data_IF_665347854937
#
_entry.id   IF_665347854937
#
_cell.length_a   1.000
_cell.length_b   1.000
_cell.length_c   1.000
_cell.angle_alpha   90.00
_cell.angle_beta   90.00
_cell.angle_gamma   90.00
#
_symmetry.space_group_name_H-M   'P 1'
#
loop_
_entity.id
_entity.type
_entity.pdbx_description
1 polymer ?
#
# COMPACT_ATOMS: atom_id res chain seq x y z
N UNK A 1 3.52 4.99 -17.02
CA UNK A 1 3.62 3.53 -17.29
C UNK A 1 2.60 3.04 -17.03
N UNK A 2 2.38 2.28 -15.81
CA UNK A 2 1.43 0.97 -15.46
C UNK A 2 0.22 2.15 -14.99
N UNK A 3 -0.28 3.16 -14.79
CA UNK A 3 -1.55 3.69 -14.56
C UNK A 3 -2.09 3.58 -15.91
N UNK A 4 -1.05 3.79 -17.02
CA UNK A 4 -1.66 3.87 -18.02
C UNK A 4 -2.07 2.31 -18.82
N UNK A 5 -0.78 1.53 -18.14
CA UNK A 5 -1.40 -0.25 -18.67
C UNK A 5 -2.72 -0.84 -18.25
N UNK A 6 -2.85 -0.11 -16.72
CA UNK A 6 -4.28 -0.76 -15.71
C UNK A 6 -5.58 -0.34 -16.41
N UNK A 7 -5.22 1.10 -17.24
CA UNK A 7 -6.38 1.46 -18.06
C UNK A 7 -6.70 1.05 -19.18
N UNK A 8 -5.95 0.67 -19.94
CA UNK A 8 -5.77 -0.15 -21.24
C UNK A 8 -6.56 -1.38 -20.83
N UNK A 9 -5.60 -2.36 -19.48
CA UNK A 9 -6.36 -3.76 -19.49
C UNK A 9 -8.45 -3.49 -19.36
N UNK A 10 -8.27 -2.24 -18.52
CA UNK A 10 -10.11 -2.41 -18.08
C UNK A 10 -10.79 -1.15 -17.84
N UNK A 11 -11.90 -1.07 -16.81
CA UNK A 11 -12.58 -0.18 -16.55
C UNK A 11 -12.38 0.00 -14.89
N UNK A 12 -11.23 0.61 -14.86
CA UNK A 12 -11.10 0.87 -13.34
C UNK A 12 -10.72 2.40 -12.74
N UNK A 13 -10.87 2.69 -11.36
CA UNK A 13 -10.44 3.90 -11.20
C UNK A 13 -9.29 3.49 -10.54
N UNK A 14 -7.64 4.46 -11.27
CA UNK A 14 -6.61 3.97 -10.53
C UNK A 14 -6.13 5.68 -9.97
N UNK A 15 -5.60 5.30 -8.46
CA UNK A 15 -5.54 6.28 -7.68
C UNK A 15 -4.17 6.58 -7.56
N UNK A 16 -3.28 7.85 -7.29
CA UNK A 16 -1.44 7.43 -7.52
C UNK A 16 -1.70 8.43 -6.17
N UNK A 17 -0.93 7.92 -5.21
CA UNK A 17 -0.94 8.08 -3.81
C UNK A 17 0.63 8.76 -3.76
N UNK A 18 1.23 9.88 -4.17
CA UNK A 18 2.07 10.62 -4.19
C UNK A 18 2.34 11.02 -2.77
N UNK A 19 3.69 10.02 -2.16
CA UNK A 19 4.30 10.76 -0.49
C UNK A 19 6.01 10.93 -0.96
N UNK A 20 6.09 11.56 -1.77
CA UNK A 20 7.98 11.83 -2.07
C UNK A 20 8.12 12.67 -0.80
N UNK A 21 7.04 13.76 -0.43
CA UNK A 21 7.69 14.53 0.29
C UNK A 21 7.76 13.51 2.06
N UNK A 22 7.17 12.87 2.07
CA UNK A 22 7.31 11.80 3.35
C UNK A 22 8.38 10.58 3.27
N UNK A 23 8.74 10.42 2.11
CA UNK A 23 9.94 9.31 2.16
C UNK A 23 11.23 10.13 1.93
N UNK A 24 11.68 10.89 3.40
CA UNK A 24 12.60 11.52 2.82
C UNK A 24 14.21 10.35 3.42
N UNK A 25 15.54 11.00 2.99
CA UNK A 25 16.68 10.60 3.94
C UNK A 25 16.90 11.32 5.08
N UNK A 26 17.00 10.31 6.13
CA UNK A 26 17.92 8.88 6.04
C UNK A 26 16.41 8.18 5.87
N UNK A 27 16.60 7.07 5.52
CA UNK A 27 15.36 6.04 5.40
C UNK A 27 14.93 5.81 7.07
N UNK A 28 15.50 5.69 8.11
CA UNK A 28 14.69 5.43 9.68
C UNK A 28 13.97 6.66 9.05
N UNK A 29 13.60 7.46 8.94
CA UNK A 29 12.87 8.65 8.77
C UNK A 29 11.56 8.46 8.23
N UNK A 30 12.00 7.71 6.70
CA UNK A 30 10.98 7.21 5.81
C UNK A 30 10.24 5.99 5.85
N UNK A 31 11.01 5.07 7.01
CA UNK A 31 9.98 4.07 7.60
C UNK A 31 8.79 4.38 8.78
N UNK A 32 9.20 5.45 9.37
CA UNK A 32 7.83 5.67 10.21
C UNK A 32 7.21 6.75 10.15
N UNK A 33 7.41 6.91 8.64
CA UNK A 33 6.73 8.23 8.15
C UNK A 33 5.64 7.18 6.81
N UNK A 34 6.53 6.06 6.62
CA UNK A 34 5.11 4.78 5.69
C UNK A 34 4.20 4.25 6.69
N UNK A 35 4.29 4.20 8.18
CA UNK A 35 3.11 3.69 8.66
C UNK A 35 2.18 4.93 8.75
N UNK A 36 2.75 6.13 8.87
CA UNK A 36 1.82 7.52 9.16
C UNK A 36 0.82 7.37 7.36
N UNK A 37 1.73 7.29 6.48
CA UNK A 37 1.37 7.20 5.11
C UNK A 37 0.33 6.06 4.95
N UNK A 38 0.62 4.83 5.16
CA UNK A 38 -0.37 3.67 5.29
C UNK A 38 -1.98 3.81 5.76
N UNK A 39 -1.79 4.26 7.10
CA UNK A 39 -2.77 4.81 8.25
C UNK A 39 -3.40 5.69 6.97
N UNK A 40 -3.14 6.68 6.52
CA UNK A 40 -3.72 7.81 5.44
C UNK A 40 -4.53 7.33 4.53
N UNK A 41 -4.02 6.13 3.93
CA UNK A 41 -4.05 5.73 2.86
C UNK A 41 -5.73 4.49 3.23
N UNK A 42 -5.45 4.03 4.71
CA UNK A 42 -6.46 3.53 4.91
C UNK A 42 -7.50 4.35 5.38
N UNK A 43 -7.67 5.21 5.66
CA UNK A 43 -8.63 6.50 6.17
C UNK A 43 -9.52 6.86 4.71
N UNK A 44 -8.25 6.82 3.30
CA UNK A 44 -8.70 7.38 2.34
C UNK A 44 -9.77 6.13 1.26
N UNK A 45 -9.14 4.58 1.72
CA UNK A 45 -10.13 3.12 1.50
C UNK A 45 -11.77 3.23 1.96
N UNK A 46 -11.34 3.65 3.55
CA UNK A 46 -12.43 3.65 4.39
C UNK A 46 -13.64 5.23 3.93
N UNK A 47 -13.08 6.23 3.44
CA UNK A 47 -13.93 7.15 2.96
C UNK A 47 -14.31 6.79 1.14
N UNK A 48 -13.84 6.50 0.59
CA UNK A 48 -14.20 5.73 -0.94
C UNK A 48 -15.67 4.57 -0.41
N UNK A 49 -15.14 3.55 0.30
CA UNK A 49 -16.08 2.40 0.99
C UNK A 49 -17.18 3.24 1.36
N UNK A 50 -17.66 4.38 2.36
CA UNK A 50 -18.63 4.66 3.35
C UNK A 50 -18.88 5.73 1.90
N UNK A 51 -18.07 6.79 0.90
CA UNK A 51 -18.84 7.59 0.43
C UNK A 51 -19.11 7.22 -1.17
N UNK A 52 -17.71 6.49 -1.70
CA UNK A 52 -17.95 6.17 -3.13
C UNK A 52 -19.33 4.47 -3.55
N UNK A 53 -19.43 4.28 -2.29
CA UNK A 53 -20.17 2.90 -1.85
C UNK A 53 -19.18 1.63 -2.61
N UNK A 54 -17.94 1.84 -2.74
CA UNK A 54 -17.18 0.35 -3.36
C UNK A 54 -16.86 -0.35 -2.20
N UNK A 55 -16.65 -1.63 -2.36
CA UNK A 55 -16.67 -2.88 -1.25
C UNK A 55 -14.59 -2.57 -1.52
N UNK A 56 -14.50 -2.94 0.09
CA UNK A 56 -12.91 -2.61 0.17
C UNK A 56 -12.36 -4.07 -0.31
N UNK A 57 -13.08 -4.78 -0.96
CA UNK A 57 -12.67 -6.17 -1.68
C UNK A 57 -12.20 -6.20 -3.04
N UNK A 58 -12.96 -5.28 -3.44
CA UNK A 58 -12.63 -4.59 -4.63
C UNK A 58 -11.65 -3.78 -5.38
N UNK A 59 -11.05 -2.96 -3.67
CA UNK A 59 -9.48 -2.40 -3.72
C UNK A 59 -8.29 -3.32 -3.77
N UNK A 60 -7.55 -3.21 -4.84
CA UNK A 60 -6.38 -3.34 -5.24
C UNK A 60 -5.03 -2.54 -4.78
N UNK A 61 -4.07 -2.52 -3.37
CA UNK A 61 -3.12 -1.81 -3.20
C UNK A 61 -1.60 -2.60 -4.42
N UNK A 62 -0.93 -1.43 -4.86
CA UNK A 62 0.08 -2.20 -5.59
C UNK A 62 1.40 -0.82 -5.06
N UNK A 63 2.35 -1.91 -4.28
CA UNK A 63 3.22 -0.96 -3.81
C UNK A 63 4.56 -1.50 -4.25
N UNK A 64 5.67 -0.60 -4.53
CA UNK A 64 6.76 -0.51 -4.73
C UNK A 64 8.16 -0.42 -3.59
N UNK A 65 9.01 -1.20 -3.08
CA UNK A 65 9.88 -0.77 -2.46
C UNK A 65 9.41 -0.67 -1.37
N UNK A 66 9.55 0.55 -0.30
CA UNK A 66 8.90 0.98 0.93
C UNK A 66 7.44 0.95 0.22
N UNK A 67 7.00 0.92 -0.63
CA UNK A 67 5.04 1.74 -1.06
C UNK A 67 4.68 0.06 -0.32
N UNK A 68 5.23 -1.34 -0.82
CA UNK A 68 4.74 -2.10 -0.16
C UNK A 68 4.69 -2.44 1.25
N UNK A 69 5.03 -2.01 1.87
CA UNK A 69 4.61 -2.00 3.21
C UNK A 69 3.64 -0.24 4.03
N UNK A 70 3.78 0.50 3.24
CA UNK A 70 2.87 1.41 3.12
C UNK A 70 1.21 0.41 2.72
N UNK A 71 1.61 -0.41 1.88
CA UNK A 71 -0.03 -1.23 1.44
C UNK A 71 -0.60 -1.79 2.70
N UNK A 72 0.88 -2.61 3.05
CA UNK A 72 0.40 -3.67 4.19
C UNK A 72 0.00 -3.33 5.56
N UNK A 73 0.46 -1.77 5.79
CA UNK A 73 -0.19 -0.65 7.13
C UNK A 73 -1.85 -0.58 6.39
N UNK A 74 -1.73 -0.34 5.29
CA UNK A 74 -3.28 0.40 4.98
C UNK A 74 -4.11 -0.94 5.24
N UNK A 75 -3.99 -2.25 4.47
CA UNK A 75 -4.64 -3.40 4.42
C UNK A 75 -5.04 -3.71 6.05
N UNK A 76 -3.82 -3.76 6.52
CA UNK A 76 -4.11 -4.22 8.23
C UNK A 76 -5.18 -2.66 9.12
N UNK A 77 -5.15 -1.66 8.40
CA UNK A 77 -5.89 -0.84 9.21
C UNK A 77 -7.33 -0.97 8.69
N UNK A 78 -7.91 -1.47 7.05
CA UNK A 78 -9.27 -1.99 6.96
C UNK A 78 -9.72 -3.42 7.05
N UNK A 79 -8.60 -3.96 7.56
CA UNK A 79 -8.71 -5.56 7.46
C UNK A 79 -9.89 -6.27 6.21
N UNK A 80 -10.22 -6.08 5.55
CA UNK A 80 -10.76 -6.49 4.20
C UNK A 80 -10.54 -6.16 3.03
N UNK A 81 -9.04 -5.80 3.13
CA UNK A 81 -8.62 -5.37 1.43
C UNK A 81 -8.65 -6.53 0.60
N UNK A 82 -9.14 -6.26 -0.54
CA UNK A 82 -8.92 -7.47 -1.85
C UNK A 82 -7.76 -7.96 -2.08
N UNK A 83 -6.89 -6.90 -2.32
CA UNK A 83 -5.65 -7.64 -3.04
C UNK A 83 -4.16 -6.12 -2.28
N UNK A 84 -3.25 -7.07 -2.08
CA UNK A 84 -2.01 -6.20 -2.26
C UNK A 84 -1.21 -7.05 -3.03
N UNK A 85 -0.14 -6.05 -4.28
CA UNK A 85 0.99 -6.55 -4.69
C UNK A 85 2.19 -5.65 -4.28
N UNK A 86 3.38 -6.52 -3.88
CA UNK A 86 4.27 -5.76 -3.06
C UNK A 86 5.71 -6.27 -4.48
N UNK A 87 5.53 -5.05 -5.16
CA UNK A 87 6.64 -4.85 -6.19
C UNK A 87 7.83 -5.01 -5.62
N UNK A 88 9.09 -5.64 -5.22
CA UNK A 88 10.35 -6.00 -4.61
C UNK A 88 9.85 -5.52 -3.46
N UNK A 89 9.83 -5.75 -2.63
CA UNK A 89 9.15 -5.22 -1.13
C UNK A 89 10.77 -5.09 -0.06
N UNK A 90 11.05 -4.19 -0.58
CA UNK A 90 12.55 -4.34 0.27
C UNK A 90 13.28 -4.93 0.04
N UNK A 91 14.98 -4.77 -0.28
CA UNK A 91 16.29 -5.37 -0.18
C UNK A 91 16.44 -6.12 0.80
N UNK A 92 16.89 -7.40 1.15
CA UNK A 92 16.99 -7.62 2.68
C UNK A 92 17.57 -6.83 3.28
N UNK A 93 18.66 -6.33 3.10
CA UNK A 93 19.36 -5.45 3.95
C UNK A 93 18.34 -4.37 4.70
N UNK A 94 17.47 -4.01 4.67
CA UNK A 94 16.49 -2.70 4.82
C UNK A 94 15.43 -3.18 5.51
N UNK A 95 14.61 -4.72 5.20
CA UNK A 95 13.88 -5.48 5.61
C UNK A 95 14.24 -4.89 7.55
N UNK A 96 15.09 -5.63 7.54
CA UNK A 96 15.64 -5.49 9.54
C UNK A 96 15.40 -4.14 9.82
N UNK A 97 15.53 -2.84 9.28
CA UNK A 97 15.26 -1.40 10.22
C UNK A 97 13.64 -1.76 10.08
N UNK A 98 12.99 -2.23 9.32
CA UNK A 98 11.19 -2.07 9.33
C UNK A 98 10.16 -2.94 10.62
N UNK A 99 9.62 -2.25 11.52
CA UNK A 99 9.08 -3.27 12.83
C UNK A 99 8.26 -3.94 11.47
N UNK A 100 8.37 -5.00 12.57
CA UNK A 100 6.82 -6.22 12.54
C UNK A 100 5.49 -5.65 12.01
N UNK A 101 5.30 -4.06 12.35
CA UNK A 101 3.99 -3.65 12.72
C UNK A 101 3.80 -2.69 11.69
N UNK A 102 4.77 -2.59 10.42
CA UNK A 102 4.96 -1.94 9.38
C UNK A 102 5.14 -2.48 8.27
N UNK A 103 5.84 -4.04 8.89
CA UNK A 103 5.99 -4.99 7.31
C UNK A 103 4.83 -5.24 6.87
N UNK A 104 4.82 -5.64 5.34
CA UNK A 104 4.14 -6.46 4.80
C UNK A 104 3.55 -7.91 5.31
N UNK A 105 2.95 -8.20 4.94
CA UNK A 105 2.15 -9.64 5.86
C UNK A 105 1.71 -10.45 4.51
N UNK A 106 1.16 -11.89 4.74
CA UNK A 106 0.42 -12.32 3.70
C UNK A 106 -1.52 -12.02 4.26
N UNK A 107 -1.07 -11.64 6.01
CA UNK A 107 -2.50 -11.28 6.11
C UNK A 107 -2.90 -9.63 5.71
N UNK A 108 -2.46 -8.63 5.43
CA UNK A 108 -2.69 -7.69 5.44
C UNK A 108 -3.90 -7.47 4.10
N UNK A 109 -4.41 -8.18 3.39
CA UNK A 109 -5.01 -8.37 2.37
C UNK A 109 -5.98 -9.96 1.81
N UNK A 110 -6.99 -9.75 1.91
CA UNK A 110 -7.65 -11.77 1.04
C UNK A 110 -6.67 -11.89 0.35
N UNK A 111 -5.77 -11.47 -0.34
CA UNK A 111 -4.89 -11.96 -1.90
C UNK A 111 -3.45 -10.94 -1.51
N UNK A 112 -2.16 -11.90 -1.36
CA UNK A 112 -1.21 -11.12 -1.58
C UNK A 112 -0.30 -11.77 -1.83
N UNK A 113 0.10 -10.97 -3.11
CA UNK A 113 1.23 -11.09 -3.86
C UNK A 113 2.86 -10.81 -3.68
N UNK A 114 4.05 -10.81 -4.33
CA UNK A 114 5.21 -10.38 -4.28
C UNK A 114 5.61 -10.63 -5.41
N UNK A 115 6.50 -9.45 -6.20
CA UNK A 115 7.12 -9.68 -7.51
C UNK A 115 8.86 -9.22 -7.10
#
# INVERSE_FOLDING_TARGET
VLKNAILDYGNYNVILANWTLYNPIPFRRAYKNAKFVGEKIAEMMKFIQTHGKASLKSIHCIGHSLGSHVCGVAGRNVRTLGRITGLDPGALSIVKLIQPNIRLSHKDADFVDIM
#
